data_IF_724442829208
#
_entry.id   IF_724442829208
#
_cell.length_a   1.000
_cell.length_b   1.000
_cell.length_c   1.000
_cell.angle_alpha   90.00
_cell.angle_beta   90.00
_cell.angle_gamma   90.00
#
_symmetry.space_group_name_H-M   'P 1'
#
loop_
_entity.id
_entity.type
_entity.pdbx_description
1 polymer ?
#
# COMPACT_ATOMS: atom_id res chain seq x y z
N UNK A 1 -10.40 -38.71 25.99
CA UNK A 1 -10.50 -37.28 26.46
C UNK A 1 -9.41 -36.45 26.63
N UNK A 2 -9.52 -35.84 25.17
CA UNK A 2 -8.68 -34.93 24.46
C UNK A 2 -8.54 -34.41 23.27
N UNK A 3 -10.20 -33.59 23.33
CA UNK A 3 -10.06 -33.13 21.99
C UNK A 3 -9.49 -31.50 21.78
N UNK A 4 -8.32 -32.07 21.21
CA UNK A 4 -7.65 -31.19 20.40
C UNK A 4 -8.32 -29.97 19.46
N UNK A 5 -9.08 -28.99 20.11
CA UNK A 5 -9.81 -27.71 19.76
C UNK A 5 -9.05 -27.21 18.99
N UNK A 6 -9.09 -27.51 17.58
CA UNK A 6 -8.50 -26.75 16.91
C UNK A 6 -9.48 -25.53 16.43
N UNK A 7 -8.94 -24.05 16.67
CA UNK A 7 -9.63 -22.70 16.50
C UNK A 7 -9.91 -22.91 15.24
N UNK A 8 -10.85 -23.55 14.56
CA UNK A 8 -11.32 -22.86 13.21
C UNK A 8 -11.53 -21.40 13.48
N UNK A 9 -10.51 -20.43 12.56
CA UNK A 9 -11.50 -19.20 12.45
C UNK A 9 -12.69 -18.97 11.71
N UNK A 10 -13.63 -18.96 12.23
CA UNK A 10 -14.94 -19.21 11.67
C UNK A 10 -15.07 -17.80 11.04
N UNK A 11 -15.00 -18.10 9.40
CA UNK A 11 -15.34 -17.11 8.53
C UNK A 11 -16.75 -17.04 8.55
N UNK A 12 -16.99 -15.52 8.66
CA UNK A 12 -18.23 -14.93 8.20
C UNK A 12 -18.98 -15.05 7.28
N UNK A 13 -20.41 -15.13 6.91
CA UNK A 13 -21.31 -15.05 5.98
C UNK A 13 -20.60 -14.41 4.86
N UNK A 14 -20.65 -15.07 3.47
CA UNK A 14 -20.35 -14.19 2.42
C UNK A 14 -20.68 -12.35 2.44
N UNK A 15 -19.81 -11.63 1.93
CA UNK A 15 -20.21 -10.48 2.01
C UNK A 15 -21.15 -9.98 0.56
N UNK A 16 -22.04 -9.29 0.90
CA UNK A 16 -23.22 -8.24 0.21
C UNK A 16 -21.74 -7.58 -0.89
N UNK A 17 -22.49 -7.16 -1.88
CA UNK A 17 -21.68 -6.25 -2.95
C UNK A 17 -21.78 -4.56 -2.12
N UNK A 18 -22.29 -4.24 -1.54
CA UNK A 18 -22.51 -3.06 -0.34
C UNK A 18 -21.34 -3.08 0.61
N UNK A 19 -21.25 -4.13 1.08
CA UNK A 19 -20.14 -4.45 1.86
C UNK A 19 -18.68 -4.74 1.29
N UNK A 20 -18.53 -5.07 0.51
CA UNK A 20 -17.86 -5.00 -0.38
C UNK A 20 -17.19 -3.68 -0.74
N UNK A 21 -17.77 -2.72 -1.13
CA UNK A 21 -17.77 -2.14 -1.48
C UNK A 21 -17.30 -0.60 -0.62
N UNK A 22 -18.13 -1.04 0.55
CA UNK A 22 -17.86 -0.04 1.62
C UNK A 22 -16.47 -0.56 2.44
N UNK A 23 -16.38 -1.35 2.71
CA UNK A 23 -14.87 -2.15 2.81
C UNK A 23 -13.82 -1.39 2.26
N UNK A 24 -13.99 -1.72 0.62
CA UNK A 24 -12.37 -1.13 -0.16
C UNK A 24 -12.89 0.50 0.02
N UNK A 25 -13.68 1.54 -0.25
CA UNK A 25 -13.65 2.73 0.61
C UNK A 25 -12.97 3.30 1.03
N UNK A 26 -13.32 2.72 2.70
CA UNK A 26 -12.65 3.04 3.63
C UNK A 26 -11.58 2.11 4.01
N UNK A 27 -10.75 0.97 2.94
CA UNK A 27 -9.72 0.88 2.77
C UNK A 27 -9.09 2.15 2.23
N UNK A 28 -9.34 2.71 0.60
CA UNK A 28 -8.95 3.97 -0.18
C UNK A 28 -8.98 4.94 1.07
N UNK A 29 -9.92 5.10 1.60
CA UNK A 29 -9.56 6.29 2.64
C UNK A 29 -8.80 6.30 3.77
N UNK A 30 -8.08 5.19 3.79
CA UNK A 30 -6.86 4.64 5.20
C UNK A 30 -5.58 4.41 4.96
N UNK A 31 -5.71 4.17 3.37
CA UNK A 31 -4.30 3.18 3.10
C UNK A 31 -3.28 4.56 3.10
N UNK A 32 -2.71 4.91 3.83
CA UNK A 32 -1.72 5.82 3.82
C UNK A 32 -0.14 4.48 4.68
N UNK A 33 0.65 4.79 3.69
CA UNK A 33 1.81 3.85 4.05
C UNK A 33 1.85 2.60 4.61
N UNK A 34 0.72 1.59 4.43
CA UNK A 34 0.63 0.45 5.21
C UNK A 34 -0.74 -0.39 4.49
N UNK A 35 -1.29 -0.09 3.28
CA UNK A 35 -2.31 -0.07 2.71
C UNK A 35 -2.46 -1.81 3.13
N UNK A 36 -1.41 -2.94 2.29
CA UNK A 36 -1.87 -4.13 2.74
C UNK A 36 -1.86 -4.92 4.21
N UNK A 37 -1.17 -4.57 5.47
CA UNK A 37 -1.28 -4.77 6.63
C UNK A 37 -3.23 -4.55 6.65
N UNK A 38 -3.36 -3.06 6.48
CA UNK A 38 -5.01 -2.63 6.54
C UNK A 38 -5.43 -3.59 6.24
N UNK A 39 -5.64 -3.91 4.91
CA UNK A 39 -6.49 -4.75 4.19
C UNK A 39 -6.43 -6.26 4.45
N UNK A 40 -5.21 -6.77 5.34
CA UNK A 40 -5.17 -7.97 6.17
C UNK A 40 -5.49 -8.10 7.30
N UNK A 41 -5.86 -7.08 8.10
CA UNK A 41 -7.03 -6.94 9.18
C UNK A 41 -7.72 -6.88 8.71
N UNK A 42 -8.34 -5.95 7.81
CA UNK A 42 -10.23 -5.99 7.52
C UNK A 42 -10.42 -6.91 7.21
N UNK A 43 -10.26 -7.47 5.87
CA UNK A 43 -10.86 -8.70 5.41
C UNK A 43 -10.51 -9.84 6.46
N UNK A 44 -9.55 -10.67 7.50
CA UNK A 44 -8.88 -11.40 8.16
C UNK A 44 -9.55 -11.21 9.14
N UNK A 45 -9.12 -10.28 10.01
CA UNK A 45 -9.31 -9.93 11.36
C UNK A 45 -11.05 -8.90 12.06
N UNK A 46 -11.06 -8.09 11.31
CA UNK A 46 -12.17 -7.76 11.64
C UNK A 46 -13.26 -8.04 10.81
N UNK A 47 -13.47 -8.22 9.72
CA UNK A 47 -14.69 -8.81 8.84
C UNK A 47 -14.66 -10.04 8.67
N UNK A 48 -13.73 -11.01 8.75
CA UNK A 48 -13.47 -12.71 8.65
C UNK A 48 -13.86 -12.55 7.34
N UNK A 49 -13.93 -12.29 6.70
CA UNK A 49 -14.04 -12.67 5.12
C UNK A 49 -13.33 -13.81 4.70
N UNK A 50 -12.20 -13.56 4.71
CA UNK A 50 -11.24 -14.46 4.42
C UNK A 50 -10.76 -15.13 5.85
N UNK A 51 -10.02 -16.57 5.22
CA UNK A 51 -8.48 -17.14 6.68
C UNK A 51 -7.73 -16.56 5.78
N UNK A 52 -6.45 -16.59 7.21
CA UNK A 52 -5.02 -16.11 6.76
C UNK A 52 -4.12 -16.70 5.98
N UNK A 53 -4.76 -18.01 5.60
CA UNK A 53 -4.56 -18.53 4.49
C UNK A 53 -4.72 -18.37 3.15
N UNK A 54 -5.89 -18.19 2.90
CA UNK A 54 -6.97 -17.80 1.64
C UNK A 54 -6.13 -16.54 1.52
N UNK A 55 -5.71 -15.21 2.54
CA UNK A 55 -5.73 -14.38 1.86
C UNK A 55 -4.08 -14.28 1.56
N UNK A 56 -3.29 -15.30 1.82
CA UNK A 56 -1.95 -15.25 1.64
C UNK A 56 -1.96 -15.62 0.03
N UNK A 57 -2.88 -17.13 0.03
CA UNK A 57 -2.94 -17.31 -1.61
C UNK A 57 -3.31 -16.36 -2.62
N UNK A 58 -4.51 -15.31 -2.25
CA UNK A 58 -5.08 -14.57 -3.31
C UNK A 58 -3.70 -13.26 -3.11
N UNK A 59 -3.07 -13.13 -2.24
CA UNK A 59 -1.78 -12.28 -2.17
C UNK A 59 -1.10 -12.43 -3.26
N UNK A 60 -0.52 -13.43 -3.15
CA UNK A 60 0.57 -14.60 -4.05
C UNK A 60 0.01 -14.61 -5.38
N UNK A 61 -1.39 -14.83 -5.79
CA UNK A 61 -1.85 -14.47 -7.14
C UNK A 61 -1.77 -13.15 -7.49
N UNK A 62 -2.53 -12.24 -6.81
CA UNK A 62 -2.38 -10.35 -7.01
C UNK A 62 -0.55 -9.80 -7.28
N UNK A 63 0.61 -10.64 -6.77
CA UNK A 63 1.81 -10.33 -6.94
C UNK A 63 2.13 -10.94 -8.28
N UNK A 64 1.81 -11.90 -8.91
CA UNK A 64 2.23 -12.15 -10.15
C UNK A 64 1.39 -11.14 -11.43
N UNK A 65 0.66 -10.43 -11.30
CA UNK A 65 -0.62 -9.33 -11.65
C UNK A 65 0.44 -8.46 -11.80
N UNK A 66 0.54 -7.90 -13.29
CA UNK A 66 0.97 -6.36 -13.30
C UNK A 66 0.38 -5.28 -12.75
N UNK A 67 0.36 -4.85 -11.85
CA UNK A 67 -0.40 -3.65 -11.35
C UNK A 67 0.04 -3.57 -9.73
N UNK A 68 -1.05 -2.60 -9.24
CA UNK A 68 -0.80 -2.13 -7.93
C UNK A 68 -1.20 -3.42 -6.90
N UNK A 69 -0.60 -4.37 -6.33
CA UNK A 69 -1.05 -5.46 -5.09
C UNK A 69 -2.29 -5.07 -4.58
N UNK A 70 -3.09 -4.49 -3.64
CA UNK A 70 -4.28 -3.62 -3.25
C UNK A 70 -4.78 -3.53 -4.43
N UNK A 71 -4.99 -2.99 -5.47
CA UNK A 71 -6.14 -2.95 -6.86
C UNK A 71 -6.51 -4.81 -7.32
N UNK A 72 -5.34 -5.45 -7.68
CA UNK A 72 -5.40 -6.52 -7.79
C UNK A 72 -6.05 -7.49 -6.80
N UNK A 73 -5.83 -7.16 -5.31
CA UNK A 73 -6.28 -7.65 -4.34
C UNK A 73 -7.87 -7.61 -3.97
N UNK A 74 -8.22 -6.26 -4.46
CA UNK A 74 -9.80 -5.77 -4.60
C UNK A 74 -10.57 -6.26 -5.51
N UNK A 75 -9.83 -6.54 -6.83
CA UNK A 75 -10.34 -7.05 -7.85
C UNK A 75 -10.51 -8.55 -7.48
N UNK A 76 -9.64 -8.98 -7.00
CA UNK A 76 -9.56 -10.45 -6.99
C UNK A 76 -10.54 -11.26 -5.26
N UNK A 77 -10.39 -10.46 -3.87
CA UNK A 77 -11.83 -10.59 -3.36
C UNK A 77 -13.00 -10.46 -4.23
N UNK A 78 -12.97 -9.63 -4.62
CA UNK A 78 -14.64 -9.02 -5.78
C UNK A 78 -15.22 -10.34 -6.13
N UNK A 79 -14.47 -10.55 -6.89
CA UNK A 79 -14.50 -11.84 -7.84
C UNK A 79 -14.64 -12.88 -7.16
N UNK A 80 -14.07 -13.25 -6.25
CA UNK A 80 -13.93 -14.86 -5.55
C UNK A 80 -15.71 -14.46 -4.52
N UNK A 81 -15.87 -13.31 -4.11
CA UNK A 81 -17.33 -13.59 -3.16
C UNK A 81 -18.70 -13.27 -4.48
N UNK A 82 -18.45 -12.31 -5.14
CA UNK A 82 -19.68 -12.21 -6.32
C UNK A 82 -19.32 -11.74 -7.48
N UNK A 83 -18.27 -12.53 -8.10
CA UNK A 83 -17.57 -12.64 -9.46
C UNK A 83 -17.78 -10.87 -10.47
N UNK A 84 -18.15 -11.05 -11.43
CA UNK A 84 -17.89 -9.81 -11.80
C UNK A 84 -18.64 -8.43 -11.06
N UNK A 85 -19.54 -8.26 -10.39
CA UNK A 85 -20.06 -7.39 -9.69
C UNK A 85 -19.49 -7.65 -8.38
N UNK A 86 -18.90 -7.70 -7.70
CA UNK A 86 -18.27 -7.76 -6.69
C UNK A 86 -16.80 -6.94 -6.84
N UNK A 87 -16.09 -7.83 -8.05
CA UNK A 87 -14.92 -7.11 -8.40
C UNK A 87 -15.42 -5.50 -8.75
N UNK A 88 -16.33 -5.23 -9.50
CA UNK A 88 -16.27 -3.88 -9.89
C UNK A 88 -16.71 -2.83 -8.95
N UNK A 89 -17.39 -3.42 -7.36
CA UNK A 89 -18.17 -3.04 -6.72
C UNK A 89 -16.60 -2.71 -5.26
N UNK A 90 -16.01 -3.70 -5.52
CA UNK A 90 -14.89 -3.86 -4.44
C UNK A 90 -13.76 -2.68 -5.39
N UNK A 91 -13.53 -2.76 -6.81
CA UNK A 91 -12.64 -1.54 -7.62
C UNK A 91 -13.13 -0.42 -6.95
N UNK A 92 -14.37 0.04 -7.51
CA UNK A 92 -15.07 1.02 -7.83
C UNK A 92 -14.81 1.63 -6.21
N UNK A 93 -15.39 1.03 -5.08
CA UNK A 93 -15.66 1.52 -3.66
C UNK A 93 -13.44 1.71 -3.44
N UNK A 94 -12.68 1.10 -4.02
CA UNK A 94 -11.39 1.70 -3.55
C UNK A 94 -10.97 3.03 -4.19
N UNK A 95 -11.47 3.12 -5.01
CA UNK A 95 -10.87 4.35 -5.92
C UNK A 95 -12.21 5.44 -5.93
N UNK A 96 -13.16 5.41 -5.84
CA UNK A 96 -14.12 6.30 -5.86
C UNK A 96 -14.03 7.25 -5.13
N UNK A 97 -13.78 7.03 -3.52
CA UNK A 97 -13.37 8.18 -2.40
C UNK A 97 -12.25 9.15 -2.75
N UNK A 98 -11.01 8.44 -2.31
CA UNK A 98 -9.85 9.24 -3.05
C UNK A 98 -10.12 9.44 -4.19
N UNK A 99 -10.58 9.22 -5.58
CA UNK A 99 -10.68 9.59 -6.63
C UNK A 99 -11.80 11.21 -6.57
N UNK A 100 -12.93 11.22 -5.58
CA UNK A 100 -13.66 12.02 -5.50
C UNK A 100 -13.02 13.23 -4.73
N UNK A 101 -12.66 13.07 -3.67
CA UNK A 101 -11.64 13.90 -2.73
C UNK A 101 -10.63 14.80 -3.70
N UNK A 102 -9.28 13.92 -4.86
CA UNK A 102 -8.34 14.89 -5.80
C UNK A 102 -9.32 15.85 -6.48
N UNK A 103 -10.18 15.33 -7.13
CA UNK A 103 -10.99 15.95 -7.99
C UNK A 103 -12.06 16.99 -7.29
N UNK A 104 -12.54 16.84 -5.97
CA UNK A 104 -12.99 18.03 -5.62
C UNK A 104 -12.29 19.36 -4.89
N UNK A 105 -10.84 18.65 -4.58
CA UNK A 105 -10.07 19.94 -3.92
C UNK A 105 -9.32 20.45 -5.71
N UNK A 106 -9.20 19.81 -5.96
CA UNK A 106 -9.07 20.50 -8.01
C UNK A 106 -9.85 21.68 -8.14
N UNK A 107 -11.05 21.35 -8.32
CA UNK A 107 -12.00 22.31 -8.57
C UNK A 107 -11.79 23.11 -7.80
N UNK A 108 -12.06 22.97 -6.39
CA UNK A 108 -11.96 24.24 -5.01
C UNK A 108 -10.27 25.57 -5.51
N UNK A 109 -9.37 24.14 -5.47
CA UNK A 109 -8.32 25.05 -6.01
C UNK A 109 -8.43 26.06 -7.37
N UNK A 110 -8.94 25.76 -8.55
CA UNK A 110 -9.23 26.43 -9.34
C UNK A 110 -9.77 27.75 -9.14
N UNK A 111 -11.00 27.86 -8.26
CA UNK A 111 -11.70 28.78 -8.23
C UNK A 111 -11.28 29.76 -6.90
N UNK A 112 -10.05 29.37 -6.22
CA UNK A 112 -9.69 30.55 -5.17
C UNK A 112 -8.53 30.48 -5.30
N UNK A 113 -8.30 29.86 -6.14
CA UNK A 113 -5.81 29.87 -6.78
C UNK A 113 -5.48 31.27 -6.82
N UNK A 114 -6.56 32.08 -6.87
CA UNK A 114 -6.02 34.12 -6.54
C UNK A 114 -5.75 34.08 -5.23
N UNK A 115 -6.36 33.60 -4.16
CA UNK A 115 -6.39 34.00 -2.60
C UNK A 115 -5.31 33.44 -2.14
N UNK A 116 -4.22 34.30 -1.43
CA UNK A 116 -2.85 33.48 -0.65
C UNK A 116 -3.38 33.26 -0.08
N UNK A 117 -4.09 33.16 0.80
CA UNK A 117 -4.53 31.83 1.67
C UNK A 117 -4.98 30.90 1.81
N UNK A 118 -5.75 29.94 0.43
CA UNK A 118 -5.17 29.14 -0.41
C UNK A 118 -4.23 28.63 -0.70
N UNK A 119 -2.85 29.34 -1.22
CA UNK A 119 -1.76 28.64 -1.62
C UNK A 119 -0.94 28.14 -0.27
N UNK A 120 -1.10 28.96 0.27
CA UNK A 120 -0.60 28.51 1.74
C UNK A 120 -0.77 27.15 2.77
N UNK A 121 -2.77 27.04 2.44
CA UNK A 121 -2.79 25.65 2.77
C UNK A 121 -2.24 24.63 2.22
N UNK A 122 -2.75 24.58 1.16
CA UNK A 122 -1.88 23.58 0.01
C UNK A 122 -0.41 23.39 0.30
N UNK A 123 0.30 24.51 0.10
CA UNK A 123 1.51 24.22 0.50
C UNK A 123 2.17 23.61 1.78
N UNK A 124 1.26 23.82 3.33
CA UNK A 124 1.02 23.20 4.66
C UNK A 124 0.43 21.62 3.99
N UNK A 125 -0.63 21.53 3.06
CA UNK A 125 -0.89 20.03 2.70
C UNK A 125 0.33 19.34 2.15
N UNK A 126 0.97 20.27 1.42
CA UNK A 126 1.78 19.04 0.63
C UNK A 126 3.28 19.31 1.56
N UNK A 127 3.31 20.26 2.21
CA UNK A 127 4.40 19.90 3.31
C UNK A 127 3.66 18.81 4.61
N UNK A 128 2.89 18.29 4.98
CA UNK A 128 2.50 17.44 5.52
C UNK A 128 2.15 15.81 4.94
N UNK A 129 2.04 15.69 3.54
CA UNK A 129 2.36 14.97 3.09
C UNK A 129 4.01 14.13 2.61
N UNK A 130 4.26 14.81 2.51
CA UNK A 130 5.97 15.06 2.58
C UNK A 130 6.64 14.33 3.58
N UNK A 131 5.88 15.06 4.90
CA UNK A 131 6.50 14.60 6.53
C UNK A 131 5.91 13.10 6.88
N UNK A 132 4.34 13.00 5.87
CA UNK A 132 4.44 11.97 6.45
C UNK A 132 4.75 10.33 5.40
N UNK A 133 5.24 10.71 3.87
CA UNK A 133 6.02 10.01 3.09
C UNK A 133 7.46 9.49 4.06
N UNK A 134 8.28 11.11 4.80
CA UNK A 134 9.25 10.32 5.05
C UNK A 134 8.97 9.68 6.47
N UNK A 135 8.27 10.01 6.95
CA UNK A 135 7.93 9.22 8.36
C UNK A 135 7.55 7.34 8.15
N UNK A 136 7.00 7.43 7.01
CA UNK A 136 7.07 5.84 6.35
C UNK A 136 8.11 5.25 5.68
N UNK A 137 9.07 6.42 5.24
CA UNK A 137 10.89 5.95 4.86
C UNK A 137 11.40 5.97 6.35
N UNK A 138 11.65 6.55 6.75
CA UNK A 138 12.21 6.36 8.53
C UNK A 138 11.67 4.37 9.35
N UNK A 139 10.39 4.63 9.21
CA UNK A 139 9.85 3.72 9.68
C UNK A 139 10.36 2.36 9.10
N UNK A 140 10.22 2.44 8.04
CA UNK A 140 11.06 1.43 6.97
C UNK A 140 12.53 1.06 7.63
N UNK A 141 12.99 2.08 7.33
CA UNK A 141 14.76 1.93 7.35
C UNK A 141 15.13 1.51 8.98
N UNK A 142 14.22 1.50 10.12
CA UNK A 142 14.82 1.60 11.61
C UNK A 142 14.60 -0.25 11.33
N UNK A 143 14.40 -0.85 10.88
CA UNK A 143 14.58 -2.39 11.29
C UNK A 143 16.01 -2.58 10.26
N UNK A 144 16.56 -1.63 9.42
CA UNK A 144 17.93 -1.71 8.65
C UNK A 144 18.72 -0.77 9.30
N UNK A 145 18.46 -0.58 10.11
CA UNK A 145 19.85 0.48 11.01
C UNK A 145 20.99 -0.42 11.79
N UNK A 146 20.95 -1.83 12.15
CA UNK A 146 21.56 -2.75 12.83
C UNK A 146 22.62 -3.54 11.34
N UNK A 147 22.24 -2.85 10.10
CA UNK A 147 23.24 -3.41 8.96
C UNK A 147 23.57 -2.14 8.47
N UNK A 148 24.84 -1.70 8.93
CA UNK A 148 25.92 -1.10 8.36
C UNK A 148 25.84 -0.72 6.85
N UNK A 149 25.90 -1.94 6.34
CA UNK A 149 26.05 -2.01 4.58
C UNK A 149 24.99 -1.45 3.81
N UNK A 150 23.60 -1.71 4.72
CA UNK A 150 22.35 -1.57 3.92
C UNK A 150 22.07 0.02 4.36
N UNK A 151 22.61 0.57 5.50
CA UNK A 151 22.42 1.95 5.18
C UNK A 151 23.48 2.57 4.89
N UNK A 152 24.74 2.31 4.41
CA UNK A 152 25.64 2.76 3.42
C UNK A 152 25.16 2.79 1.95
N UNK A 153 24.05 1.72 1.56
CA UNK A 153 23.53 1.45 0.39
C UNK A 153 22.60 2.50 -0.02
N UNK A 154 21.78 2.68 1.40
CA UNK A 154 20.51 4.00 1.30
C UNK A 154 21.55 5.31 1.28
N UNK A 155 22.36 5.80 1.98
CA UNK A 155 23.16 7.20 1.97
C UNK A 155 23.31 7.46 0.51
N UNK A 156 24.37 6.62 0.23
CA UNK A 156 24.83 6.34 -1.37
C UNK A 156 23.77 6.44 -2.35
N UNK A 157 22.36 5.65 -2.47
CA UNK A 157 21.70 6.04 -3.55
C UNK A 157 20.79 7.37 -3.29
N UNK A 158 20.14 7.69 -1.98
CA UNK A 158 19.77 8.89 -1.68
C UNK A 158 20.94 10.59 -2.25
N UNK A 159 22.10 9.86 -2.00
CA UNK A 159 23.32 11.22 -2.70
C UNK A 159 23.18 11.07 -4.10
N UNK A 160 23.33 10.28 -4.89
CA UNK A 160 23.36 10.14 -6.03
C UNK A 160 22.08 10.45 -6.97
N UNK A 161 21.32 10.67 -6.36
CA UNK A 161 19.77 10.58 -6.81
C UNK A 161 19.49 12.52 -6.89
N UNK A 162 20.22 12.60 -5.01
CA UNK A 162 20.21 14.09 -4.92
C UNK A 162 21.19 15.12 -5.33
N UNK A 163 22.05 14.64 -5.73
CA UNK A 163 23.10 15.44 -6.57
C UNK A 163 23.99 14.98 -7.77
N UNK A 164 23.16 13.94 -8.76
CA UNK A 164 23.37 13.75 -9.99
C UNK A 164 21.99 13.76 -10.87
N UNK A 165 20.93 13.92 -10.54
CA UNK A 165 19.70 14.03 -11.22
C UNK A 165 19.62 12.77 -12.51
N UNK A 166 20.50 11.54 -12.10
CA UNK A 166 20.62 10.75 -12.90
C UNK A 166 19.44 9.67 -13.56
N UNK A 167 18.29 9.10 -13.76
CA UNK A 167 17.38 7.85 -14.46
C UNK A 167 17.43 7.42 -13.27
N UNK A 168 16.40 7.00 -12.10
CA UNK A 168 15.81 6.30 -11.56
C UNK A 168 16.47 4.76 -11.54
N UNK A 169 16.74 4.37 -12.74
CA UNK A 169 16.08 2.96 -13.69
C UNK A 169 18.28 2.36 -13.29
N UNK A 170 18.82 3.16 -14.06
CA UNK A 170 20.42 2.64 -13.84
C UNK A 170 21.02 2.96 -12.04
N UNK A 171 20.68 4.13 -11.37
CA UNK A 171 21.23 3.83 -10.18
C UNK A 171 20.66 2.76 -9.37
N UNK A 172 19.02 2.52 -9.54
CA UNK A 172 18.79 1.12 -8.70
C UNK A 172 19.48 -0.24 -9.11
N UNK A 173 19.60 -0.37 -10.74
CA UNK A 173 20.37 -1.63 -11.48
C UNK A 173 21.75 -1.86 -10.82
N UNK A 174 22.66 -0.53 -10.70
CA UNK A 174 24.07 -0.71 -9.95
C UNK A 174 23.91 -0.68 -8.95
N UNK A 175 23.44 -0.47 -7.78
CA UNK A 175 22.96 -0.62 -6.63
C UNK A 175 22.40 -2.00 -6.27
N UNK A 176 21.47 -2.48 -6.65
CA UNK A 176 21.41 -3.44 -6.65
C UNK A 176 21.99 -4.68 -6.97
N UNK A 177 22.98 -4.77 -7.76
CA UNK A 177 23.67 -5.43 -7.91
C UNK A 177 24.89 -5.55 -7.57
N UNK A 178 25.07 -4.43 -6.78
CA UNK A 178 26.23 -4.29 -5.65
C UNK A 178 26.52 -4.99 -4.62
N UNK A 179 24.74 -4.58 -4.44
CA UNK A 179 23.98 -4.45 -2.63
C UNK A 179 24.17 -6.57 -2.53
N UNK A 180 23.63 -6.96 -3.67
CA UNK A 180 24.00 -8.82 -4.07
C UNK A 180 25.09 -8.85 -4.08
N UNK A 181 25.99 -8.74 -4.60
CA UNK A 181 27.39 -8.81 -4.57
C UNK A 181 27.95 -9.08 -3.14
N UNK A 182 27.79 -7.65 -2.58
CA UNK A 182 28.61 -7.38 -1.49
C UNK A 182 27.89 -8.39 -0.19
N UNK A 183 26.63 -8.92 -0.27
CA UNK A 183 25.79 -9.62 0.53
C UNK A 183 25.89 -10.96 0.39
N UNK A 184 26.31 -11.53 -0.93
CA UNK A 184 26.90 -12.69 -1.31
C UNK A 184 28.14 -13.39 -0.64
N UNK A 185 29.35 -12.00 -0.62
CA UNK A 185 30.73 -11.97 0.15
C UNK A 185 30.66 -12.37 1.20
N UNK A 186 29.63 -11.84 2.14
CA UNK A 186 29.29 -12.14 4.09
C UNK A 186 28.87 -13.35 3.93
N UNK A 187 28.16 -14.13 3.22
CA UNK A 187 27.54 -15.28 3.50
C UNK A 187 28.85 -16.74 2.98
N UNK A 188 29.55 -16.40 2.67
CA UNK A 188 30.72 -17.39 3.13
C UNK A 188 31.86 -17.06 3.66
#
# INVERSE_FOLDING_TARGET
MTDSSATHTEVSAPPDNIQLFLGFLLLGLTGFGGVLPLARSMLVEKKRWLTGAQFTELLGLCQFLPGGNVINLSVAVGMEFRGLRGALCALLGLICAPTAIVIGLGVMYTRFQNEPHVQQVFAGLAAAAAGLLLSTGIKMLLPLWRKWLALAVVAICLGAIAWLHLPLLPTMLALAALSILLAWRKSL
#
